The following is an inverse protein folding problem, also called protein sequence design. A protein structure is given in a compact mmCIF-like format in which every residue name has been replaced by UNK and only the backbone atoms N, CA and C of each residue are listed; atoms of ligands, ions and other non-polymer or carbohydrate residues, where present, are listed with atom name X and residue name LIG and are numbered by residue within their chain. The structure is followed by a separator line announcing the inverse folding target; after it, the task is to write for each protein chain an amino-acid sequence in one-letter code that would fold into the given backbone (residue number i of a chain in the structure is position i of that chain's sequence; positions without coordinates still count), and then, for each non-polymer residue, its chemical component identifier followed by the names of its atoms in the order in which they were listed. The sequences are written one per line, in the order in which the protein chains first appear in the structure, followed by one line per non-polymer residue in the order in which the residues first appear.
data_IF_126349310007
#
_entry.id   IF_126349310007
#
_cell.length_a   1.000
_cell.length_b   1.000
_cell.length_c   1.000
_cell.angle_alpha   90.00
_cell.angle_beta   90.00
_cell.angle_gamma   90.00
#
_symmetry.space_group_name_H-M   'P 1'
#
loop_
_entity.id
_entity.type
_entity.pdbx_description
1 polymer ?
#
# COMPACT_ATOMS: atom_id res chain seq x y z
N UNK A 1 20.35 4.89 -11.02
CA UNK A 1 19.40 5.71 -10.19
C UNK A 1 18.32 4.44 -9.22
N UNK A 2 18.59 5.36 -8.10
CA UNK A 2 17.74 4.66 -6.68
C UNK A 2 16.25 4.18 -7.10
N UNK A 3 15.91 2.59 -6.18
CA UNK A 3 14.97 2.11 -6.47
C UNK A 3 14.14 2.73 -4.98
N UNK A 4 13.10 3.32 -5.78
CA UNK A 4 12.43 4.44 -4.67
C UNK A 4 10.48 3.52 -4.95
N UNK A 5 10.32 2.78 -3.20
CA UNK A 5 9.22 2.71 -3.67
C UNK A 5 8.17 3.69 -2.63
N UNK A 6 7.06 3.81 -3.15
CA UNK A 6 5.59 4.26 -2.59
C UNK A 6 4.76 3.01 -2.10
N UNK A 7 4.99 2.61 -0.45
CA UNK A 7 3.31 1.96 0.06
C UNK A 7 2.36 2.63 -0.01
N UNK A 8 1.05 2.02 0.40
CA UNK A 8 0.05 2.52 0.51
C UNK A 8 -0.45 1.70 0.97
N UNK A 9 -1.26 1.92 2.21
CA UNK A 9 -2.24 0.98 2.72
C UNK A 9 -3.66 1.77 2.84
N UNK A 10 -4.46 1.20 2.38
CA UNK A 10 -5.89 1.67 2.13
C UNK A 10 -7.03 0.66 3.26
N UNK A 11 -7.66 0.53 4.36
CA UNK A 11 -8.33 -0.02 5.35
C UNK A 11 -8.16 0.95 6.63
N UNK A 12 -8.59 0.28 7.73
CA UNK A 12 -8.74 1.19 8.78
C UNK A 12 -8.07 1.55 9.41
N UNK A 13 -6.39 1.60 8.77
CA UNK A 13 -5.54 1.94 9.79
C UNK A 13 -4.73 3.11 8.51
N UNK A 14 -5.69 3.53 7.56
CA UNK A 14 -4.76 3.90 6.43
C UNK A 14 -3.29 4.60 6.24
N UNK A 15 -2.23 4.82 5.79
CA UNK A 15 -1.02 4.59 5.72
C UNK A 15 -0.16 4.90 4.60
N UNK A 16 1.17 5.70 4.66
CA UNK A 16 2.12 5.49 3.42
C UNK A 16 3.45 5.73 4.08
N UNK A 17 4.23 5.25 3.01
CA UNK A 17 5.74 5.10 3.26
C UNK A 17 6.47 5.13 1.86
N UNK A 18 7.97 5.94 2.22
CA UNK A 18 8.91 5.88 1.42
C UNK A 18 9.68 4.76 1.46
N UNK A 19 10.50 4.19 0.57
CA UNK A 19 11.46 3.32 0.97
C UNK A 19 12.10 3.25 -0.06
N UNK A 20 13.62 4.01 0.09
CA UNK A 20 14.71 3.60 -1.02
C UNK A 20 15.91 2.68 -0.68
N UNK A 21 16.31 2.32 -2.05
CA UNK A 21 17.35 0.83 -1.70
C UNK A 21 17.19 0.19 -0.45
N UNK A 22 15.93 -0.29 0.04
CA UNK A 22 15.27 -0.72 1.46
C UNK A 22 15.73 -0.02 2.92
N UNK A 23 15.70 0.96 2.46
CA UNK A 23 15.71 2.18 3.57
C UNK A 23 14.64 2.33 3.78
N UNK A 24 13.64 2.69 4.63
CA UNK A 24 12.41 4.32 4.86
C UNK A 24 13.25 5.08 5.09
N UNK A 25 12.80 6.19 4.17
CA UNK A 25 12.77 7.75 4.18
C UNK A 25 12.10 7.88 4.80
N UNK A 26 10.47 7.74 4.98
CA UNK A 26 9.62 8.52 5.53
C UNK A 26 8.26 7.23 5.76
N UNK A 27 7.97 7.46 6.94
CA UNK A 27 6.42 6.93 6.77
C UNK A 27 5.25 7.79 8.06
N UNK A 28 3.99 7.79 7.20
CA UNK A 28 3.33 8.03 8.62
C UNK A 28 2.04 7.73 8.57
N UNK A 29 0.78 7.75 9.08
CA UNK A 29 -0.38 7.36 9.22
C UNK A 29 -1.17 8.35 9.32
N UNK A 30 -2.66 8.03 8.47
CA UNK A 30 -3.76 9.53 8.34
C UNK A 30 -4.25 9.83 9.19
N UNK A 31 -4.70 8.89 10.71
CA UNK A 31 -4.94 9.61 11.97
C UNK A 31 -3.65 10.32 12.30
N UNK A 32 -2.59 10.42 12.02
CA UNK A 32 -1.32 11.89 12.63
C UNK A 32 -1.90 13.13 11.64
N UNK A 33 -2.27 13.13 10.36
CA UNK A 33 -2.42 13.89 9.66
C UNK A 33 -4.28 14.89 9.66
N UNK A 34 -5.40 13.66 10.04
CA UNK A 34 -7.01 13.99 10.10
C UNK A 34 -6.92 13.93 11.98
N UNK A 35 -6.24 13.65 12.77
CA UNK A 35 -6.37 13.90 14.24
C UNK A 35 -7.84 12.88 14.42
N UNK A 36 -7.87 12.57 13.41
CA UNK A 36 -9.30 11.44 13.95
C UNK A 36 -8.40 9.86 14.14
N UNK A 37 -8.81 9.10 15.27
CA UNK A 37 -8.23 8.04 15.56
C UNK A 37 -8.69 6.85 14.43
N UNK A 38 -7.87 5.99 14.28
CA UNK A 38 -7.82 4.58 13.35
C UNK A 38 -8.83 5.26 11.93
N UNK A 39 -8.54 6.42 11.40
CA UNK A 39 -8.75 7.00 10.18
C UNK A 39 -8.66 6.18 9.34
N UNK A 40 -9.28 5.64 8.26
CA UNK A 40 -9.16 4.83 7.08
C UNK A 40 -10.01 4.78 6.36
N UNK A 41 -9.60 4.53 4.52
CA UNK A 41 -10.38 4.62 4.03
C UNK A 41 -9.80 2.87 2.91
N UNK A 42 -11.26 2.81 2.55
CA UNK A 42 -11.10 1.54 1.51
C UNK A 42 -10.48 1.57 0.15
N UNK A 43 -10.20 2.72 0.01
CA UNK A 43 -10.04 3.08 -1.92
C UNK A 43 -8.80 4.55 -1.42
N UNK A 44 -7.99 4.62 -2.56
CA UNK A 44 -7.20 5.70 -2.60
C UNK A 44 -8.09 6.87 -3.13
N UNK A 45 -7.78 7.98 -2.29
CA UNK A 45 -8.27 9.15 -2.41
C UNK A 45 -7.29 10.32 -1.79
N UNK A 46 -7.74 11.76 -1.83
CA UNK A 46 -6.93 12.79 -1.61
C UNK A 46 -6.48 13.21 -0.28
N UNK A 47 -7.34 12.41 0.85
CA UNK A 47 -7.11 12.60 2.23
C UNK A 47 -6.32 11.74 2.43
N UNK A 48 -5.38 10.69 2.15
CA UNK A 48 -4.34 9.60 2.32
C UNK A 48 -2.74 10.32 2.25
N UNK A 49 -2.05 10.57 3.27
CA UNK A 49 -1.13 11.06 3.11
C UNK A 49 0.33 11.10 2.38
N UNK A 50 -0.29 10.82 1.15
CA UNK A 50 0.49 10.65 0.37
C UNK A 50 1.70 12.00 0.19
N UNK A 51 1.15 13.39 -0.07
CA UNK A 51 1.95 14.50 -0.30
C UNK A 51 2.73 14.54 1.34
N UNK A 52 2.02 14.78 2.11
CA UNK A 52 2.97 14.25 3.42
C UNK A 52 4.56 13.86 3.53
N UNK A 53 4.02 12.40 3.27
CA UNK A 53 5.04 11.61 3.40
C UNK A 53 6.10 11.63 1.93
N UNK A 54 5.93 12.20 0.92
CA UNK A 54 6.85 12.61 0.22
C UNK A 54 7.57 13.49 -0.07
N UNK A 55 7.13 15.14 1.15
CA UNK A 55 7.42 15.91 1.68
C UNK A 55 8.54 15.31 2.37
N UNK A 56 8.35 14.51 3.95
CA UNK A 56 9.11 14.37 4.30
C UNK A 56 10.31 13.75 4.07
N UNK A 57 10.27 13.12 2.62
CA UNK A 57 11.50 11.91 2.02
C UNK A 57 12.13 13.32 1.23
N UNK A 58 11.65 14.18 0.83
CA UNK A 58 12.48 15.39 0.60
C UNK A 58 12.34 15.41 -1.80
N UNK A 59 10.99 13.83 -1.96
CA UNK A 59 11.20 13.58 -3.21
C UNK A 59 9.79 14.21 -3.66
N UNK A 60 9.45 13.47 -5.28
CA UNK A 60 7.99 14.26 -5.30
C UNK A 60 7.61 12.87 -6.36
N UNK A 61 6.04 12.69 -6.80
CA UNK A 61 6.04 11.53 -7.46
C UNK A 61 6.84 11.02 -8.42
N UNK A 62 6.73 11.70 -9.32
CA UNK A 62 7.90 11.57 -10.81
C UNK A 62 9.29 11.08 -10.25
N UNK A 63 9.89 10.73 -9.00
CA UNK A 63 11.12 10.13 -8.49
C UNK A 63 10.78 8.90 -8.06
N UNK A 64 9.65 8.26 -7.86
CA UNK A 64 8.89 7.21 -7.49
C UNK A 64 9.07 6.06 -8.69
N UNK A 65 9.88 4.88 -8.50
CA UNK A 65 9.66 3.66 -9.41
C UNK A 65 8.79 2.98 -9.12
N UNK A 66 8.52 2.56 -8.19
CA UNK A 66 7.47 1.47 -7.87
C UNK A 66 6.21 1.94 -6.85
N UNK A 67 5.22 1.92 -7.31
CA UNK A 67 3.99 2.14 -6.62
C UNK A 67 3.44 1.32 -5.93
N UNK A 68 3.08 0.68 -4.55
CA UNK A 68 2.55 -0.78 -4.26
C UNK A 68 1.31 -0.39 -3.40
N UNK A 69 0.47 -0.96 -3.90
CA UNK A 69 -0.93 -0.62 -2.11
C UNK A 69 -1.74 -1.97 -1.72
N UNK A 70 -1.60 -2.14 -0.77
CA UNK A 70 -2.62 -2.93 -0.36
C UNK A 70 -3.70 -2.67 -0.09
N UNK A 71 -4.99 -3.37 -0.33
CA UNK A 71 -6.11 -2.82 -0.17
C UNK A 71 -6.70 -4.07 0.87
N UNK A 72 -7.28 -3.57 2.18
CA UNK A 72 -7.38 -4.65 3.16
C UNK A 72 -8.97 -5.06 2.73
N UNK A 73 -9.67 -4.33 2.43
CA UNK A 73 -11.41 -4.95 1.70
C UNK A 73 -11.77 -5.24 0.81
N UNK A 74 -11.11 -4.80 -0.42
CA UNK A 74 -10.81 -5.43 -2.04
C UNK A 74 -9.62 -5.93 -2.63
N UNK A 75 -10.61 -7.32 -2.71
CA UNK A 75 -9.58 -8.12 -3.55
C UNK A 75 -10.44 -9.36 -3.77
N UNK A 76 -10.03 -9.92 -5.01
CA UNK A 76 -10.72 -11.27 -5.86
C UNK A 76 -11.64 -12.29 -5.37
N UNK A 77 -11.04 -12.46 -3.90
CA UNK A 77 -11.21 -13.79 -3.15
C UNK A 77 -12.76 -12.96 -2.30
N UNK A 78 -12.60 -12.17 -2.11
CA UNK A 78 -13.18 -10.90 -0.94
C UNK A 78 -14.34 -10.27 -1.34
N UNK A 79 -15.19 -10.04 -0.34
CA UNK A 79 -16.40 -9.13 -0.71
C UNK A 79 -16.24 -7.52 -0.42
N UNK A 80 -16.10 -7.21 -1.86
CA UNK A 80 -14.91 -5.66 -1.73
C UNK A 80 -14.80 -5.43 -3.57
N UNK A 81 -15.14 -6.46 -4.46
CA UNK A 81 -15.35 -5.92 -6.26
C UNK A 81 -16.16 -5.09 -6.38
N UNK A 82 -17.29 -4.98 -5.67
CA UNK A 82 -18.14 -3.45 -5.65
C UNK A 82 -18.42 -2.51 -5.44
N UNK A 83 -17.03 -2.03 -4.38
CA UNK A 83 -16.83 -0.64 -4.08
C UNK A 83 -15.32 0.20 -5.00
N UNK A 84 -15.38 1.39 -4.99
CA UNK A 84 -14.71 1.82 -5.76
C UNK A 84 -13.14 1.88 -5.44
N UNK A 85 -12.14 1.15 -5.92
CA UNK A 85 -10.67 1.55 -5.93
C UNK A 85 -9.98 2.32 -5.73
N UNK A 86 -10.64 3.74 -6.61
CA UNK A 86 -10.16 5.13 -6.54
C UNK A 86 -11.42 5.92 -6.04
N UNK A 87 -11.11 7.45 -6.01
CA UNK A 87 -12.48 8.42 -5.43
C UNK A 87 -12.18 9.12 -6.79
N UNK A 88 -12.89 9.80 -7.59
CA UNK A 88 -12.78 11.25 -8.07
C UNK A 88 -12.10 12.22 -8.35
N UNK A 89 -11.42 12.37 -7.02
CA UNK A 89 -10.84 13.89 -6.73
C UNK A 89 -9.24 13.31 -6.66
N UNK A 90 -9.03 11.72 -6.84
CA UNK A 90 -7.96 10.89 -6.63
C UNK A 90 -6.87 11.52 -7.57
N UNK A 91 -5.81 11.82 -7.35
CA UNK A 91 -5.22 13.03 -8.64
C UNK A 91 -3.59 13.25 -8.75
N UNK A 92 -2.62 11.96 -7.44
CA UNK A 92 -1.73 11.83 -7.21
C UNK A 92 -1.06 10.90 -8.17
N UNK A 93 -1.14 10.09 -8.92
CA UNK A 93 -0.99 9.44 -9.96
C UNK A 93 -2.06 9.15 -10.77
N UNK A 94 -1.98 8.33 -11.97
CA UNK A 94 -2.43 7.00 -12.78
C UNK A 94 -2.96 5.93 -11.70
N UNK A 95 -4.35 5.42 -11.43
CA UNK A 95 -4.09 4.07 -10.50
C UNK A 95 -3.85 3.05 -11.61
N UNK A 96 -3.47 3.09 -13.16
CA UNK A 96 -3.18 2.04 -13.93
C UNK A 96 -1.91 2.23 -14.38
N UNK A 97 -1.25 3.47 -13.78
CA UNK A 97 0.33 3.84 -13.73
C UNK A 97 0.87 2.39 -14.13
N UNK A 98 1.79 2.43 -15.14
CA UNK A 98 2.48 1.17 -15.15
C UNK A 98 4.19 0.39 -14.09
N UNK A 99 3.86 1.85 -12.71
CA UNK A 99 4.36 1.23 -11.65
C UNK A 99 3.79 0.75 -10.31
N UNK A 100 2.11 0.98 -10.65
CA UNK A 100 1.63 0.49 -9.60
C UNK A 100 1.42 -1.16 -9.26
N UNK A 101 1.22 -1.98 -7.97
CA UNK A 101 1.02 -2.76 -7.48
C UNK A 101 -0.04 -2.94 -6.75
N UNK A 102 -0.56 -4.18 -7.14
CA UNK A 102 -1.66 -4.61 -5.76
C UNK A 102 -0.43 -5.65 -5.02
N UNK A 103 -0.88 -5.71 -3.59
CA UNK A 103 -0.03 -6.44 -2.83
C UNK A 103 -1.32 -7.23 -1.58
N UNK A 104 -1.29 -8.22 -1.50
CA UNK A 104 -1.73 -9.32 -0.42
C UNK A 104 -2.00 -8.03 0.78
N UNK A 105 -3.14 -8.20 1.97
CA UNK A 105 -3.16 -7.53 2.90
C UNK A 105 -1.93 -8.74 3.95
N UNK A 106 -1.76 -9.63 4.03
CA UNK A 106 -1.12 -10.58 4.84
C UNK A 106 0.53 -10.54 4.18
N UNK A 107 0.62 -10.65 3.31
CA UNK A 107 1.92 -10.31 2.35
C UNK A 107 2.74 -9.00 2.64
N UNK A 108 1.98 -8.24 2.69
CA UNK A 108 2.29 -6.90 2.91
C UNK A 108 2.88 -7.12 4.54
N UNK A 109 2.11 -7.65 5.60
CA UNK A 109 2.70 -7.18 6.77
C UNK A 109 3.59 -8.29 6.80
N UNK A 110 3.75 -9.67 5.93
CA UNK A 110 5.03 -10.54 6.36
C UNK A 110 6.41 -9.84 5.63
N UNK A 111 6.29 -8.94 4.68
CA UNK A 111 7.27 -8.53 3.82
C UNK A 111 7.86 -7.13 5.09
N UNK A 112 6.76 -6.46 5.48
CA UNK A 112 7.06 -5.08 6.41
C UNK A 112 7.98 -6.19 7.81
N UNK A 113 7.91 -6.82 7.96
CA UNK A 113 8.14 -7.43 9.12
C UNK A 113 10.22 -8.39 8.65
N UNK A 114 9.98 -8.94 7.59
CA UNK A 114 10.79 -9.65 6.75
C UNK A 114 11.91 -8.28 6.43
N UNK A 115 11.23 -7.64 5.74
CA UNK A 115 12.81 -6.39 5.11
C UNK A 115 12.90 -5.28 6.20
N UNK A 116 12.71 -5.59 7.66
CA UNK A 116 12.75 -5.12 8.77
C UNK A 116 13.73 -5.70 9.44
N UNK A 117 14.39 -7.34 9.18
CA UNK A 117 14.72 -8.04 10.19
C UNK A 117 16.30 -7.97 10.14
N UNK A 118 16.60 -8.16 9.41
CA UNK A 118 18.41 -8.01 9.11
C UNK A 118 18.78 -9.72 8.22
N UNK A 119 17.91 -10.85 8.76
CA UNK A 119 17.84 -12.22 8.52
C UNK A 119 17.82 -11.76 6.61
N UNK A 120 18.54 -12.97 6.28
CA UNK A 120 18.76 -13.68 4.65
C UNK A 120 17.26 -14.19 4.53
N UNK A 121 17.23 -15.18 5.42
CA UNK A 121 15.51 -15.90 5.14
C UNK A 121 15.27 -16.28 6.67
N UNK A 122 13.52 -16.13 6.85
CA UNK A 122 12.53 -16.07 7.46
C UNK A 122 11.39 -16.45 7.21
N UNK A 123 11.19 -17.49 8.01
CA UNK A 123 9.72 -17.96 8.39
C UNK A 123 8.91 -16.73 9.10
N UNK A 124 8.00 -16.18 8.37
CA UNK A 124 6.84 -15.49 8.49
C UNK A 124 5.75 -16.18 8.87
N UNK A 125 4.99 -15.59 10.40
CA UNK A 125 3.60 -15.61 10.83
C UNK A 125 2.92 -14.65 10.82
N UNK A 126 2.11 -14.57 10.33
CA UNK A 126 0.91 -13.34 10.37
C UNK A 126 -0.17 -13.64 11.03
N UNK A 127 -0.88 -12.94 12.19
CA UNK A 127 -1.78 -13.80 13.13
C UNK A 127 -2.93 -12.33 13.07
N UNK A 128 -3.42 -12.55 12.05
CA UNK A 128 -4.88 -11.40 11.90
C UNK A 128 -6.22 -11.57 11.77
N UNK A 129 -6.80 -11.24 11.39
CA UNK A 129 -8.24 -11.41 11.57
C UNK A 129 -8.75 -12.07 10.48
N UNK A 130 -8.69 -11.02 9.27
CA UNK A 130 -8.31 -10.96 7.40
C UNK A 130 -7.76 -10.15 6.89
N UNK A 131 -7.76 -10.76 5.71
CA UNK A 131 -6.59 -9.87 4.89
C UNK A 131 -7.17 -9.96 3.56
N UNK A 132 -6.39 -9.70 2.30
CA UNK A 132 -6.85 -9.92 0.88
C UNK A 132 -6.18 -11.09 0.37
N UNK A 133 -6.74 -11.92 -0.56
CA UNK A 133 -6.24 -13.19 -1.10
C UNK A 133 -6.90 -13.43 -2.50
N UNK A 134 -6.53 -13.62 -3.29
CA UNK A 134 -6.92 -14.33 -4.90
C UNK A 134 -8.06 -15.47 -4.15
N UNK A 135 -9.24 -15.52 -5.29
CA UNK A 135 -9.99 -16.69 -5.19
C UNK A 135 -9.54 -17.87 -4.64
N UNK A 136 -8.56 -18.70 -5.05
CA UNK A 136 -8.02 -19.66 -4.12
C UNK A 136 -7.42 -19.57 -2.63
N UNK A 137 -7.49 -18.57 -2.54
CA UNK A 137 -6.67 -18.01 -1.12
C UNK A 137 -5.32 -17.82 -0.89
N UNK A 138 -4.69 -17.55 -2.54
CA UNK A 138 -3.40 -17.27 -2.31
C UNK A 138 -3.34 -15.87 -2.52
N UNK A 139 -1.79 -15.31 -1.81
CA UNK A 139 -1.54 -14.35 -1.63
C UNK A 139 -0.82 -13.38 -2.79
N UNK A 140 -0.72 -12.54 -3.04
CA UNK A 140 -0.28 -12.18 -4.20
C UNK A 140 0.39 -10.45 -4.46
N UNK A 141 1.19 -10.54 -5.25
CA UNK A 141 1.72 -9.15 -5.71
C UNK A 141 2.12 -9.16 -7.36
N UNK A 142 0.89 -8.20 -7.97
CA UNK A 142 0.55 -8.25 -9.13
C UNK A 142 0.85 -6.98 -9.58
N UNK A 143 0.86 -6.95 -11.21
CA UNK A 143 0.33 -5.38 -11.60
C UNK A 143 -1.17 -5.08 -11.53
N UNK A 144 -0.95 -3.38 -11.15
CA UNK A 144 -2.55 -3.03 -10.79
C UNK A 144 -4.17 -3.49 -12.16
N UNK A 145 -3.33 -3.22 -13.52
CA UNK A 145 -4.70 -3.54 -13.90
C UNK A 145 -4.64 -4.72 -14.32
N UNK A 146 -3.80 -6.15 -13.97
CA UNK A 146 -3.96 -7.51 -13.88
C UNK A 146 -4.62 -7.71 -12.24
N UNK A 147 -4.68 -7.02 -11.26
CA UNK A 147 -5.63 -7.11 -9.94
C UNK A 147 -6.95 -6.50 -10.43
N UNK A 148 -7.11 -5.49 -11.25
CA UNK A 148 -8.13 -4.74 -11.71
C UNK A 148 -9.35 -5.76 -12.59
N UNK A 149 -8.73 -6.67 -13.25
CA UNK A 149 -9.57 -7.32 -13.97
C UNK A 149 -10.07 -8.28 -13.92
#
# INVERSE_FOLDING_TARGET
MANISLGIHVGHDSACAVVADGKVLAATQQERHTRRKHDGHVALNSALPIAEVLAIAGISIADVTTIVTSYQAVCPGGVGLRYPMWTPEFDVFDPFDPRHFAVSHHQAHAMSAFGASGFESAACLVCDLGGSTTLDGEDYYVPFDDFYR
#
